data_IF_493350117345
#
_entry.id   IF_493350117345
#
_cell.length_a   1.000
_cell.length_b   1.000
_cell.length_c   1.000
_cell.angle_alpha   90.00
_cell.angle_beta   90.00
_cell.angle_gamma   90.00
#
_symmetry.space_group_name_H-M   'P 1'
#
loop_
_entity.id
_entity.type
_entity.pdbx_description
1 polymer ?
#
# COMPACT_ATOMS: atom_id res chain seq x y z
N UNK A 1 -76.31 -3.09 -105.77
CA UNK A 1 -75.89 -4.31 -106.29
C UNK A 1 -77.08 -4.66 -107.66
N UNK A 2 -76.68 -4.71 -108.72
CA UNK A 2 -77.52 -4.91 -110.32
C UNK A 2 -76.36 -5.84 -110.91
N UNK A 3 -76.21 -6.85 -110.77
CA UNK A 3 -75.41 -7.81 -111.49
C UNK A 3 -76.15 -8.78 -112.11
N UNK A 4 -76.07 -8.97 -113.33
CA UNK A 4 -77.11 -9.66 -113.99
C UNK A 4 -77.79 -11.48 -113.88
N UNK A 5 -76.63 -11.41 -112.91
CA UNK A 5 -76.68 -13.29 -112.41
C UNK A 5 -77.13 -13.24 -110.79
N UNK A 6 -77.28 -11.88 -110.10
CA UNK A 6 -77.86 -12.05 -108.93
C UNK A 6 -79.60 -12.46 -109.02
N UNK A 7 -79.99 -13.15 -108.76
CA UNK A 7 -81.60 -13.93 -108.29
C UNK A 7 -81.61 -12.73 -107.19
N UNK A 8 -82.81 -13.41 -106.59
CA UNK A 8 -83.04 -13.04 -105.22
C UNK A 8 -83.64 -13.66 -103.90
N UNK A 9 -83.05 -14.79 -104.63
CA UNK A 9 -82.92 -16.32 -103.54
C UNK A 9 -81.19 -15.77 -103.00
N UNK A 10 -80.38 -15.77 -104.12
CA UNK A 10 -78.98 -15.25 -103.66
C UNK A 10 -79.21 -13.99 -102.67
N UNK A 11 -79.55 -13.47 -103.21
CA UNK A 11 -79.45 -11.39 -102.40
C UNK A 11 -79.89 -11.77 -100.83
N UNK A 12 -80.80 -12.63 -100.72
CA UNK A 12 -81.32 -12.58 -99.49
C UNK A 12 -80.50 -13.72 -99.10
N UNK A 13 -80.09 -14.51 -99.13
CA UNK A 13 -79.01 -15.39 -98.78
C UNK A 13 -77.74 -14.52 -97.85
N UNK A 14 -76.96 -14.05 -98.93
CA UNK A 14 -75.86 -12.68 -98.71
C UNK A 14 -76.40 -12.02 -97.77
N UNK A 15 -77.40 -11.39 -97.79
CA UNK A 15 -77.90 -10.40 -96.54
C UNK A 15 -78.03 -11.09 -95.19
N UNK A 16 -78.43 -11.96 -95.35
CA UNK A 16 -78.42 -12.77 -94.14
C UNK A 16 -77.36 -13.34 -93.70
N UNK A 17 -76.48 -13.85 -94.43
CA UNK A 17 -74.77 -14.12 -93.86
C UNK A 17 -74.17 -12.97 -93.58
N UNK A 18 -74.75 -11.80 -94.51
CA UNK A 18 -73.83 -10.45 -93.85
C UNK A 18 -74.56 -10.47 -92.21
N UNK A 19 -75.91 -10.09 -91.84
CA UNK A 19 -76.29 -9.85 -91.08
C UNK A 19 -75.66 -10.98 -89.33
N UNK A 20 -75.46 -12.00 -90.24
CA UNK A 20 -74.72 -13.06 -89.29
C UNK A 20 -73.34 -12.85 -88.59
N UNK A 21 -72.47 -12.74 -89.32
CA UNK A 21 -71.07 -12.28 -89.38
C UNK A 21 -71.18 -10.86 -88.76
N UNK A 22 -71.89 -10.01 -89.21
CA UNK A 22 -72.12 -8.46 -88.41
C UNK A 22 -72.42 -8.71 -86.95
N UNK A 23 -73.50 -9.19 -86.39
CA UNK A 23 -73.96 -9.91 -85.52
C UNK A 23 -72.52 -10.84 -84.47
N UNK A 24 -71.92 -11.63 -85.62
CA UNK A 24 -70.75 -12.37 -84.41
C UNK A 24 -69.37 -11.50 -84.07
N UNK A 25 -69.14 -9.95 -85.07
CA UNK A 25 -68.44 -9.34 -84.82
C UNK A 25 -68.60 -8.37 -83.79
N UNK A 26 -69.80 -8.10 -84.31
CA UNK A 26 -70.61 -7.23 -83.10
C UNK A 26 -70.13 -7.83 -81.37
N UNK A 27 -70.44 -9.16 -81.47
CA UNK A 27 -70.37 -9.99 -79.89
C UNK A 27 -68.93 -10.27 -79.41
N UNK A 28 -68.24 -10.38 -80.53
CA UNK A 28 -66.46 -10.37 -80.42
C UNK A 28 -65.97 -9.09 -80.16
N UNK A 29 -66.64 -8.03 -80.46
CA UNK A 29 -65.67 -6.85 -80.15
C UNK A 29 -66.51 -6.18 -78.57
N UNK A 30 -67.73 -6.46 -78.33
CA UNK A 30 -68.59 -6.20 -76.96
C UNK A 30 -67.26 -7.59 -75.33
N UNK A 31 -67.68 -8.79 -76.18
CA UNK A 31 -66.38 -9.45 -75.58
C UNK A 31 -65.10 -9.40 -75.13
N UNK A 32 -64.16 -8.77 -76.26
CA UNK A 32 -63.07 -8.36 -76.17
C UNK A 32 -63.11 -6.76 -74.96
N UNK A 33 -64.38 -6.07 -75.45
CA UNK A 33 -63.87 -4.52 -74.53
C UNK A 33 -64.22 -5.16 -73.08
N UNK A 34 -65.50 -5.93 -72.61
CA UNK A 34 -65.43 -6.74 -71.26
C UNK A 34 -64.32 -7.14 -70.56
N UNK A 35 -63.40 -7.96 -71.74
CA UNK A 35 -62.05 -8.25 -70.71
C UNK A 35 -61.19 -7.30 -70.86
N UNK A 36 -61.65 -6.23 -71.68
CA UNK A 36 -60.31 -5.34 -71.57
C UNK A 36 -60.54 -4.17 -70.26
N UNK A 37 -62.08 -3.74 -70.26
CA UNK A 37 -61.99 -3.52 -68.84
C UNK A 37 -61.94 -4.24 -67.17
N UNK A 38 -62.05 -5.13 -67.44
CA UNK A 38 -61.85 -6.37 -66.32
C UNK A 38 -60.33 -6.68 -66.17
N UNK A 39 -59.40 -6.79 -66.94
CA UNK A 39 -58.34 -6.95 -66.97
C UNK A 39 -57.43 -5.12 -66.29
N UNK A 40 -58.54 -4.14 -66.71
CA UNK A 40 -58.13 -2.81 -66.36
C UNK A 40 -58.89 -2.70 -64.96
N UNK A 41 -59.61 -3.38 -64.54
CA UNK A 41 -60.11 -3.49 -63.16
C UNK A 41 -59.11 -4.01 -61.95
N UNK A 42 -58.49 -5.56 -62.79
CA UNK A 42 -57.87 -6.46 -62.05
C UNK A 42 -56.06 -5.89 -62.03
N UNK A 43 -55.90 -5.03 -63.25
CA UNK A 43 -54.70 -4.30 -62.86
C UNK A 43 -54.07 -3.42 -61.76
N UNK A 44 -55.45 -2.59 -61.50
CA UNK A 44 -55.95 -1.52 -60.42
C UNK A 44 -55.81 -2.33 -58.54
N UNK A 45 -56.39 -3.78 -58.90
CA UNK A 45 -56.64 -4.29 -57.32
C UNK A 45 -55.23 -4.39 -57.32
N UNK A 46 -54.56 -5.30 -58.42
CA UNK A 46 -53.09 -5.70 -57.91
C UNK A 46 -52.16 -4.27 -57.81
N UNK A 47 -52.19 -3.12 -58.13
CA UNK A 47 -51.05 -2.66 -57.66
C UNK A 47 -51.37 -1.68 -56.79
N UNK A 48 -52.74 -1.67 -56.35
CA UNK A 48 -52.96 -1.74 -54.61
C UNK A 48 -52.69 -3.15 -53.71
N UNK A 49 -53.05 -3.84 -54.16
CA UNK A 49 -52.28 -4.88 -53.48
C UNK A 49 -50.85 -4.31 -53.24
N UNK A 50 -49.77 -4.70 -54.37
CA UNK A 50 -48.54 -4.84 -54.50
C UNK A 50 -48.05 -3.36 -53.43
N UNK A 51 -48.69 -1.81 -53.39
CA UNK A 51 -48.84 -0.94 -52.53
C UNK A 51 -48.69 -1.57 -51.33
N UNK A 52 -49.61 -1.73 -51.28
CA UNK A 52 -50.04 -2.53 -49.14
C UNK A 52 -48.78 -2.87 -48.75
N UNK A 53 -49.04 -4.10 -49.75
CA UNK A 53 -47.51 -5.10 -49.49
C UNK A 53 -46.48 -4.36 -49.22
N UNK A 54 -45.63 -3.01 -50.38
CA UNK A 54 -44.46 -2.95 -50.20
C UNK A 54 -44.93 -1.78 -49.18
N UNK A 55 -45.93 -1.34 -48.16
CA UNK A 55 -45.64 -0.27 -47.19
C UNK A 55 -45.38 -0.67 -46.45
N UNK A 56 -45.92 -2.38 -45.94
CA UNK A 56 -45.74 -3.32 -45.32
C UNK A 56 -44.41 -3.71 -44.51
N UNK A 57 -44.01 -3.87 -45.97
CA UNK A 57 -42.37 -4.40 -45.98
C UNK A 57 -41.63 -3.67 -45.66
N UNK A 58 -41.73 -2.19 -46.45
CA UNK A 58 -40.93 -1.30 -45.52
C UNK A 58 -40.83 -1.09 -43.79
N UNK A 59 -42.19 -0.91 -43.68
CA UNK A 59 -42.77 -0.54 -41.92
C UNK A 59 -41.68 -1.41 -40.98
N UNK A 60 -41.84 -3.07 -41.88
CA UNK A 60 -41.39 -4.11 -40.91
C UNK A 60 -39.74 -3.99 -40.93
N UNK A 61 -39.72 -3.48 -42.13
CA UNK A 61 -37.42 -3.54 -42.40
C UNK A 61 -37.48 -2.55 -41.59
N UNK A 62 -37.96 -1.24 -41.27
CA UNK A 62 -37.49 -0.14 -40.11
C UNK A 62 -37.86 -0.56 -39.00
N UNK A 63 -38.83 -1.25 -38.42
CA UNK A 63 -38.47 -1.81 -37.25
C UNK A 63 -37.91 -2.98 -36.91
N UNK A 64 -37.71 -3.50 -37.85
CA UNK A 64 -36.33 -4.78 -37.67
C UNK A 64 -35.06 -3.95 -37.71
N UNK A 65 -34.69 -3.23 -38.47
CA UNK A 65 -33.30 -2.39 -38.28
C UNK A 65 -33.10 -1.65 -36.92
N UNK A 66 -34.57 -0.85 -36.36
CA UNK A 66 -34.24 -0.84 -34.72
C UNK A 66 -33.89 -1.23 -34.10
N UNK A 67 -34.88 -2.43 -34.41
CA UNK A 67 -34.42 -3.78 -33.08
C UNK A 67 -33.26 -4.43 -32.88
N UNK A 68 -32.82 -4.35 -34.44
CA UNK A 68 -31.01 -5.01 -34.51
C UNK A 68 -30.33 -4.13 -33.91
N UNK A 69 -30.52 -2.74 -34.21
CA UNK A 69 -29.59 -1.34 -33.37
C UNK A 69 -29.59 -1.39 -32.26
N UNK A 70 -30.97 -1.73 -31.75
CA UNK A 70 -30.69 -1.85 -30.37
C UNK A 70 -30.68 -2.90 -29.57
N UNK A 71 -30.43 -4.38 -29.87
CA UNK A 71 -30.04 -5.10 -30.03
C UNK A 71 -28.37 -5.00 -30.00
N UNK A 72 -27.90 -4.65 -30.69
CA UNK A 72 -26.29 -4.34 -30.63
C UNK A 72 -26.25 -3.59 -29.86
N UNK A 73 -26.69 -2.11 -29.57
CA UNK A 73 -26.14 -1.78 -28.47
C UNK A 73 -26.36 -2.47 -26.99
N UNK A 74 -27.33 -3.00 -26.65
CA UNK A 74 -27.54 -3.98 -25.61
C UNK A 74 -26.61 -4.91 -24.98
N UNK A 75 -26.30 -5.55 -26.36
CA UNK A 75 -25.18 -6.57 -26.29
C UNK A 75 -23.55 -5.71 -25.72
N UNK A 76 -23.57 -4.99 -26.95
CA UNK A 76 -21.95 -3.92 -26.11
C UNK A 76 -22.30 -3.40 -24.91
N UNK A 77 -23.17 -2.92 -24.02
CA UNK A 77 -22.99 -2.41 -22.65
C UNK A 77 -23.25 -3.86 -21.92
N UNK A 78 -23.35 -4.89 -22.00
CA UNK A 78 -23.79 -6.06 -21.69
C UNK A 78 -22.12 -6.66 -21.36
N UNK A 79 -21.55 -6.79 -22.78
CA UNK A 79 -20.29 -7.11 -22.42
C UNK A 79 -19.15 -5.92 -21.53
N UNK A 80 -19.59 -4.84 -22.06
CA UNK A 80 -18.67 -3.58 -21.32
C UNK A 80 -19.24 -3.66 -20.05
N UNK A 81 -20.28 -4.72 -19.41
CA UNK A 81 -19.97 -4.32 -17.56
C UNK A 81 -19.54 -6.10 -17.15
N UNK A 82 -19.87 -6.91 -18.28
CA UNK A 82 -18.75 -8.01 -18.25
C UNK A 82 -17.40 -7.79 -17.66
N UNK A 83 -17.01 -7.02 -18.46
CA UNK A 83 -15.53 -6.97 -18.42
C UNK A 83 -15.15 -5.97 -17.54
N UNK A 84 -15.83 -4.98 -17.17
CA UNK A 84 -15.62 -4.34 -15.80
C UNK A 84 -15.96 -5.24 -14.35
N UNK A 85 -16.64 -5.90 -14.82
CA UNK A 85 -16.95 -6.85 -13.03
C UNK A 85 -15.66 -7.65 -12.89
N UNK A 86 -15.12 -8.41 -14.27
CA UNK A 86 -13.77 -8.77 -13.97
C UNK A 86 -12.95 -8.61 -13.74
N UNK A 87 -12.36 -7.13 -14.22
CA UNK A 87 -11.53 -6.26 -13.61
C UNK A 87 -11.16 -6.07 -11.98
N UNK A 88 -12.74 -5.52 -11.53
CA UNK A 88 -13.17 -5.34 -10.54
C UNK A 88 -12.74 -6.56 -9.69
N UNK A 89 -13.37 -7.88 -9.77
CA UNK A 89 -12.68 -9.16 -9.17
C UNK A 89 -11.23 -9.43 -9.47
N UNK A 90 -10.76 -9.02 -10.04
CA UNK A 90 -9.19 -9.18 -10.30
C UNK A 90 -8.47 -8.16 -9.44
N UNK A 91 -9.15 -7.00 -9.42
CA UNK A 91 -8.36 -5.73 -8.22
C UNK A 91 -8.89 -6.33 -7.13
N UNK A 92 -10.03 -6.85 -6.54
CA UNK A 92 -10.22 -7.53 -5.45
C UNK A 92 -9.23 -8.60 -4.62
N UNK A 93 -9.27 -9.50 -5.84
CA UNK A 93 -8.53 -10.69 -5.62
C UNK A 93 -6.99 -9.95 -5.40
N UNK A 94 -6.26 -9.09 -6.20
CA UNK A 94 -4.84 -8.23 -5.61
C UNK A 94 -5.27 -7.87 -4.18
N UNK A 95 -5.91 -7.00 -3.99
CA UNK A 95 -5.97 -6.35 -2.77
C UNK A 95 -6.26 -7.27 -1.65
N UNK A 96 -6.80 -8.50 -1.83
CA UNK A 96 -6.92 -9.63 -0.40
C UNK A 96 -5.95 -10.53 -0.63
N UNK A 97 -5.10 -10.47 -2.27
CA UNK A 97 -3.76 -12.06 -2.07
C UNK A 97 -2.41 -10.51 -1.46
N UNK A 98 -2.39 -9.36 -1.46
CA UNK A 98 -1.56 -8.40 -1.02
C UNK A 98 -1.53 -8.88 0.70
N UNK A 99 0.21 -9.73 0.23
CA UNK A 99 0.58 -9.85 1.78
C UNK A 99 0.98 -8.57 3.32
N UNK A 100 0.81 -7.55 2.65
CA UNK A 100 0.04 -6.66 3.08
C UNK A 100 -1.28 -6.71 4.10
N UNK A 101 -2.58 -7.52 3.93
CA UNK A 101 -3.12 -7.66 3.99
C UNK A 101 -3.17 -8.86 5.14
N UNK A 102 -2.55 -9.79 4.64
CA UNK A 102 -2.25 -11.01 5.87
C UNK A 102 -1.21 -10.63 6.98
N UNK A 103 -0.66 -10.34 6.47
CA UNK A 103 1.06 -9.50 7.83
C UNK A 103 0.02 -8.17 8.49
N UNK A 104 -0.81 -7.89 8.03
CA UNK A 104 -1.69 -6.75 8.73
C UNK A 104 -2.32 -7.19 9.93
N UNK A 105 -2.77 -8.48 9.50
CA UNK A 105 -4.11 -9.34 10.37
C UNK A 105 -3.09 -10.29 11.21
N UNK A 106 -1.87 -10.90 11.36
CA UNK A 106 -1.18 -11.50 11.95
C UNK A 106 -0.47 -10.32 12.92
N UNK A 107 -0.04 -9.09 12.47
CA UNK A 107 0.46 -8.21 13.44
C UNK A 107 -0.67 -7.77 14.34
N UNK A 108 -1.91 -7.51 13.57
CA UNK A 108 -3.30 -7.22 14.76
C UNK A 108 -3.59 -8.35 15.74
N UNK A 109 -3.80 -9.44 15.21
CA UNK A 109 -3.23 -10.74 16.39
C UNK A 109 -2.13 -10.81 17.28
N UNK A 110 -1.01 -10.77 16.94
CA UNK A 110 0.02 -10.79 17.76
C UNK A 110 0.35 -9.35 18.83
N UNK A 111 -0.08 -8.06 18.41
CA UNK A 111 -0.82 -7.32 19.36
C UNK A 111 -1.63 -7.45 20.19
N UNK A 112 -2.86 -8.02 20.36
CA UNK A 112 -3.80 -8.27 21.47
C UNK A 112 -3.08 -9.31 22.16
N UNK A 113 -2.55 -10.35 21.59
CA UNK A 113 -2.02 -11.52 22.51
C UNK A 113 -0.68 -10.46 23.24
N UNK A 114 0.08 -9.69 23.12
CA UNK A 114 1.22 -9.06 23.74
C UNK A 114 -0.06 -8.34 24.62
N UNK A 115 -1.04 -7.06 24.23
CA UNK A 115 -1.75 -6.50 25.26
C UNK A 115 -2.03 -7.31 26.33
N UNK A 116 -2.67 -8.33 25.93
CA UNK A 116 -3.10 -9.67 27.25
C UNK A 116 -1.84 -9.80 28.11
N UNK A 117 -0.80 -10.48 27.83
CA UNK A 117 0.18 -10.67 28.63
C UNK A 117 0.59 -9.23 29.05
N UNK A 118 1.09 -8.84 28.70
CA UNK A 118 1.35 -7.24 29.63
C UNK A 118 0.43 -6.83 30.64
N UNK A 119 -0.86 -7.32 30.46
CA UNK A 119 -1.90 -6.42 30.96
C UNK A 119 -1.31 -7.60 32.63
N UNK A 120 -1.52 -8.88 31.74
CA UNK A 120 -1.27 -10.23 33.15
C UNK A 120 0.29 -9.52 34.09
N UNK A 121 1.09 -9.35 33.47
CA UNK A 121 2.58 -9.49 34.11
C UNK A 121 2.49 -8.32 34.72
N UNK A 122 1.59 -6.85 34.80
CA UNK A 122 1.84 -5.75 34.89
C UNK A 122 0.49 -6.12 36.62
N UNK A 123 -0.14 -6.60 36.48
CA UNK A 123 -0.68 -6.94 37.75
C UNK A 123 -0.06 -8.37 38.56
N UNK A 124 1.01 -8.89 37.73
CA UNK A 124 1.85 -9.51 38.92
C UNK A 124 2.72 -8.83 39.65
N UNK A 125 3.38 -7.99 38.85
CA UNK A 125 4.67 -7.17 38.87
C UNK A 125 3.76 -5.97 40.24
N UNK A 126 2.71 -5.80 40.44
CA UNK A 126 2.20 -4.59 41.06
C UNK A 126 1.75 -5.81 42.24
N UNK A 127 1.64 -7.07 42.24
CA UNK A 127 1.47 -7.90 43.31
C UNK A 127 2.79 -8.14 44.33
N UNK A 128 3.85 -8.49 43.67
CA UNK A 128 5.15 -8.71 43.76
C UNK A 128 6.02 -7.72 44.40
N UNK A 129 5.07 -6.16 44.19
CA UNK A 129 5.79 -4.84 44.61
C UNK A 129 5.33 -4.67 45.86
N UNK A 130 3.93 -4.92 45.92
CA UNK A 130 2.93 -5.54 47.50
C UNK A 130 3.63 -5.41 48.11
N UNK A 131 4.10 -7.05 48.04
CA UNK A 131 5.07 -7.73 48.99
C UNK A 131 5.68 -7.88 49.41
N UNK A 132 6.84 -7.54 48.50
CA UNK A 132 8.19 -6.68 48.48
C UNK A 132 8.18 -5.61 49.79
N UNK A 133 7.27 -4.25 49.86
CA UNK A 133 6.89 -3.26 50.11
C UNK A 133 6.11 -3.54 51.46
N UNK A 134 5.49 -5.05 51.70
CA UNK A 134 4.73 -5.16 52.72
C UNK A 134 5.98 -5.89 53.76
N UNK A 135 7.02 -6.75 53.39
CA UNK A 135 8.25 -7.33 53.59
C UNK A 135 8.77 -6.34 54.04
N UNK A 136 9.01 -4.80 53.47
CA UNK A 136 10.66 -4.12 54.16
C UNK A 136 9.45 -3.07 55.40
N UNK A 137 8.44 -3.21 55.26
CA UNK A 137 7.52 -2.84 56.55
C UNK A 137 6.96 -3.65 57.17
N UNK A 138 7.00 -4.98 57.29
CA UNK A 138 6.90 -6.14 58.68
C UNK A 138 8.16 -5.67 59.40
N UNK A 139 7.62 -5.70 61.03
CA UNK A 139 8.38 -5.25 62.20
C UNK A 139 9.81 -6.09 62.08
N UNK A 140 10.76 -5.55 61.70
CA UNK A 140 12.27 -6.83 61.80
C UNK A 140 12.19 -6.79 63.17
N UNK A 141 12.65 -8.11 63.95
CA UNK A 141 13.18 -8.40 65.00
C UNK A 141 14.39 -7.30 64.70
N UNK A 142 14.72 -6.75 65.56
CA UNK A 142 15.82 -5.56 65.91
C UNK A 142 17.54 -6.23 65.63
N UNK A 143 18.05 -6.47 64.26
CA UNK A 143 18.98 -6.89 64.18
C UNK A 143 19.94 -6.04 65.63
N UNK A 144 20.96 -7.07 66.32
CA UNK A 144 22.20 -7.35 66.93
C UNK A 144 22.55 -6.11 65.87
N UNK A 145 23.31 -4.73 66.12
CA UNK A 145 24.53 -3.58 65.64
C UNK A 145 25.66 -4.69 65.26
N UNK A 146 25.78 -5.48 64.59
CA UNK A 146 26.74 -5.72 63.32
C UNK A 146 27.49 -4.47 62.60
N UNK A 147 28.17 -3.55 62.48
CA UNK A 147 28.66 -2.40 62.21
C UNK A 147 28.64 -2.86 60.70
N UNK A 148 27.85 -2.35 59.63
CA UNK A 148 27.68 -2.32 57.99
C UNK A 148 29.13 -2.00 57.79
N UNK A 149 29.98 -2.11 57.06
CA UNK A 149 31.45 -1.76 56.67
C UNK A 149 30.51 0.01 55.64
N UNK A 150 30.70 0.92 56.80
CA UNK A 150 30.59 2.27 55.59
C UNK A 150 31.15 2.38 54.41
N UNK A 151 30.56 2.49 53.03
CA UNK A 151 31.50 3.16 51.80
C UNK A 151 32.57 4.07 52.56
N UNK A 152 33.76 3.99 52.71
CA UNK A 152 34.72 4.39 52.43
C UNK A 152 34.63 5.47 51.37
N UNK A 153 34.22 6.90 51.87
CA UNK A 153 34.58 7.67 50.60
C UNK A 153 35.93 7.86 50.71
N UNK A 154 36.38 7.45 49.58
CA UNK A 154 37.67 7.09 49.04
C UNK A 154 37.99 8.46 48.22
N UNK A 155 38.79 9.32 48.98
CA UNK A 155 39.76 10.36 49.14
C UNK A 155 39.30 10.76 48.10
N UNK A 156 39.00 11.95 47.04
CA UNK A 156 38.99 12.50 46.08
C UNK A 156 39.57 14.72 46.08
N UNK A 157 40.42 13.68 46.73
CA UNK A 157 41.07 15.78 46.63
C UNK A 157 41.69 15.92 44.77
N UNK A 158 40.91 15.73 43.99
CA UNK A 158 40.68 15.72 42.88
C UNK A 158 39.92 16.79 42.37
N UNK A 159 40.15 18.47 42.60
CA UNK A 159 39.24 19.34 42.35
C UNK A 159 39.05 19.64 40.71
N UNK A 160 38.08 19.33 40.30
CA UNK A 160 37.57 19.42 38.93
C UNK A 160 37.38 21.19 38.55
N UNK A 161 38.44 21.84 39.13
CA UNK A 161 37.75 23.27 39.19
C UNK A 161 37.30 23.92 37.88
N UNK A 162 35.64 23.81 38.31
CA UNK A 162 35.29 24.47 37.22
C UNK A 162 34.71 23.56 35.87
N UNK A 163 35.52 22.37 35.58
CA UNK A 163 35.46 22.15 34.25
C UNK A 163 34.08 21.35 33.83
N UNK A 164 33.59 21.28 33.28
CA UNK A 164 32.09 21.09 32.42
C UNK A 164 32.54 19.31 31.91
N UNK A 165 31.86 18.60 32.41
CA UNK A 165 32.09 17.06 32.39
C UNK A 165 30.46 16.77 31.75
N UNK A 166 30.72 16.16 30.40
CA UNK A 166 29.12 15.71 29.16
C UNK A 166 29.57 13.99 29.63
N UNK A 167 28.25 13.55 29.98
CA UNK A 167 27.82 12.32 30.14
C UNK A 167 26.88 12.23 28.83
N UNK A 168 27.72 11.18 28.25
CA UNK A 168 27.09 10.72 27.24
C UNK A 168 26.19 9.48 27.60
N UNK A 169 25.11 8.95 27.28
CA UNK A 169 24.46 7.88 27.80
C UNK A 169 24.24 7.78 28.95
N UNK A 170 23.18 6.96 29.36
CA UNK A 170 23.21 5.95 30.79
C UNK A 170 21.91 6.74 31.31
N UNK A 171 21.17 5.34 32.17
CA UNK A 171 19.85 4.79 32.31
C UNK A 171 19.69 6.21 33.43
N UNK A 172 18.14 6.73 33.48
CA UNK A 172 17.70 8.10 34.03
C UNK A 172 18.12 8.16 35.39
N UNK A 173 17.83 6.56 36.18
CA UNK A 173 17.83 6.44 37.73
C UNK A 173 19.32 6.73 38.29
N UNK A 174 20.57 6.80 36.97
CA UNK A 174 21.94 7.19 38.03
C UNK A 174 22.73 7.97 37.70
N UNK A 175 21.73 9.26 36.70
CA UNK A 175 21.93 10.95 36.30
C UNK A 175 22.33 11.36 37.64
N UNK A 176 21.13 11.18 38.66
CA UNK A 176 21.17 11.69 39.86
C UNK A 176 22.61 11.69 40.34
N UNK A 177 23.27 10.45 40.86
CA UNK A 177 24.59 9.85 41.55
C UNK A 177 25.64 10.95 40.58
N UNK A 178 25.46 10.64 39.26
CA UNK A 178 26.56 11.79 38.88
C UNK A 178 26.70 12.93 38.95
N UNK A 179 25.59 13.94 38.61
CA UNK A 179 25.60 14.95 39.14
C UNK A 179 26.34 14.83 40.60
N UNK A 180 25.65 14.65 41.46
CA UNK A 180 26.25 14.89 42.51
C UNK A 180 27.73 14.78 43.12
N UNK A 181 28.38 13.26 42.11
CA UNK A 181 29.70 13.00 42.10
C UNK A 181 30.60 13.92 41.60
N UNK A 182 30.22 14.85 40.42
CA UNK A 182 30.84 15.73 40.01
C UNK A 182 30.83 17.46 39.99
N UNK A 183 29.38 17.51 41.09
CA UNK A 183 29.33 18.82 41.86
C UNK A 183 30.03 18.63 43.17
N UNK A 184 30.18 17.50 43.79
CA UNK A 184 30.75 17.69 44.75
C UNK A 184 32.64 17.22 44.83
N UNK A 185 32.91 17.05 43.55
CA UNK A 185 34.12 17.27 43.11
C UNK A 185 34.24 18.82 42.72
N UNK A 186 33.68 19.65 42.50
CA UNK A 186 33.82 21.19 42.16
C UNK A 186 33.68 21.48 40.64
N UNK A 187 32.85 20.45 39.43
CA UNK A 187 32.84 20.66 38.26
C UNK A 187 31.20 20.86 38.05
N UNK A 188 31.26 20.68 36.90
CA UNK A 188 29.77 21.42 36.19
C UNK A 188 29.30 19.91 35.27
N UNK A 189 28.60 19.24 35.41
CA UNK A 189 27.40 17.79 35.06
C UNK A 189 26.74 18.80 33.83
N UNK A 190 26.88 18.44 32.65
CA UNK A 190 26.20 18.06 31.48
C UNK A 190 25.48 16.61 31.40
N UNK A 191 25.04 16.18 30.27
CA UNK A 191 23.89 15.17 30.21
C UNK A 191 23.58 15.24 28.52
N UNK A 192 24.24 14.35 27.73
CA UNK A 192 23.16 13.62 26.58
C UNK A 192 22.99 12.41 26.73
N UNK A 193 21.69 11.93 25.91
CA UNK A 193 20.97 10.59 26.45
C UNK A 193 21.36 9.42 25.25
N UNK A 194 22.70 10.13 24.31
CA UNK A 194 23.30 9.43 23.51
C UNK A 194 22.56 9.40 21.96
N UNK A 195 21.19 9.83 21.74
CA UNK A 195 20.89 9.89 20.43
C UNK A 195 19.51 9.46 20.37
N UNK A 196 18.83 8.80 21.62
CA UNK A 196 17.58 8.61 21.42
C UNK A 196 16.12 9.55 20.80
N UNK A 197 16.35 10.13 20.38
CA UNK A 197 15.94 11.43 19.65
C UNK A 197 16.36 12.61 18.49
N UNK A 198 17.56 11.64 18.31
CA UNK A 198 17.87 12.26 16.70
C UNK A 198 18.35 14.09 16.79
N UNK A 199 18.35 14.52 18.23
CA UNK A 199 19.44 15.93 17.97
C UNK A 199 21.09 15.70 17.37
N UNK A 200 21.09 15.17 16.49
CA UNK A 200 23.27 15.13 16.37
C UNK A 200 23.34 16.60 16.56
N UNK A 201 22.60 17.65 15.98
CA UNK A 201 23.35 18.75 16.01
C UNK A 201 23.24 19.36 18.04
N UNK A 202 22.73 18.84 18.45
CA UNK A 202 22.89 19.39 19.82
C UNK A 202 23.53 18.09 20.71
N UNK A 203 24.13 17.33 20.21
CA UNK A 203 25.36 16.40 20.28
C UNK A 203 26.53 17.24 20.56
N UNK A 204 26.54 17.57 19.15
CA UNK A 204 28.08 18.31 18.92
C UNK A 204 28.33 19.85 19.53
N UNK A 205 27.39 20.48 19.63
CA UNK A 205 26.95 22.07 20.61
C UNK A 205 27.48 21.24 22.02
N UNK A 206 27.09 20.29 22.71
CA UNK A 206 26.81 19.80 23.84
C UNK A 206 28.88 19.05 23.94
N UNK A 207 29.36 18.62 23.25
CA UNK A 207 30.56 17.74 22.98
C UNK A 207 31.70 19.58 22.82
N UNK A 208 31.08 20.41 21.96
CA UNK A 208 31.90 21.59 22.02
C UNK A 208 32.28 22.53 23.05
N UNK A 209 30.74 22.36 24.03
CA UNK A 209 30.98 23.32 25.28
C UNK A 209 31.33 22.25 26.39
N UNK A 210 31.74 21.13 26.48
CA UNK A 210 32.21 20.34 27.23
C UNK A 210 33.92 19.95 27.53
N UNK A 211 34.59 20.14 28.32
CA UNK A 211 35.78 19.94 28.37
C UNK A 211 36.42 18.85 28.98
N UNK A 212 35.81 17.71 29.45
CA UNK A 212 35.45 16.32 29.84
C UNK A 212 34.31 15.33 29.29
N UNK A 213 34.96 14.59 28.63
CA UNK A 213 33.74 13.49 28.25
C UNK A 213 33.98 12.28 28.65
N UNK A 214 33.00 11.59 28.89
CA UNK A 214 32.63 10.43 29.59
C UNK A 214 31.74 10.00 28.73
N UNK A 215 31.51 8.75 27.89
CA UNK A 215 30.66 7.97 27.15
C UNK A 215 30.28 6.35 27.38
N UNK A 216 29.32 5.80 27.83
CA UNK A 216 28.85 4.94 28.19
C UNK A 216 28.46 3.69 27.41
N UNK A 217 29.45 3.17 26.55
CA UNK A 217 29.13 2.25 25.28
C UNK A 217 28.07 1.31 25.62
N UNK A 218 27.63 0.91 26.76
CA UNK A 218 26.58 -0.05 26.69
C UNK A 218 25.08 0.80 26.91
N UNK A 219 25.17 1.90 26.70
CA UNK A 219 23.57 2.99 26.61
C UNK A 219 23.86 4.31 25.66
N UNK A 220 24.59 4.09 24.53
CA UNK A 220 24.36 4.99 23.50
C UNK A 220 24.55 4.43 22.03
N UNK A 221 23.99 5.32 21.30
CA UNK A 221 23.37 4.93 19.55
C UNK A 221 25.03 4.27 19.17
N UNK A 222 25.00 3.85 17.93
CA UNK A 222 26.03 3.18 17.05
C UNK A 222 26.83 4.81 16.83
N UNK A 223 26.18 5.50 15.83
CA UNK A 223 26.41 6.96 15.54
C UNK A 223 26.74 7.97 16.49
N UNK A 224 26.18 7.66 17.73
CA UNK A 224 26.59 8.78 18.81
C UNK A 224 27.87 8.30 18.89
N UNK A 225 28.33 6.84 19.11
CA UNK A 225 29.56 6.39 19.43
C UNK A 225 30.56 6.97 18.59
N UNK A 226 30.77 6.76 17.53
CA UNK A 226 32.03 7.05 16.75
C UNK A 226 32.09 8.78 16.34
N UNK A 227 30.85 9.44 16.46
CA UNK A 227 30.68 10.85 16.32
C UNK A 227 31.20 11.44 18.30
N UNK A 228 31.22 11.07 19.07
CA UNK A 228 31.99 11.01 20.34
C UNK A 228 33.67 10.66 20.02
N UNK A 229 33.71 9.69 19.85
CA UNK A 229 35.01 8.91 19.69
C UNK A 229 35.78 9.92 18.45
N UNK A 230 35.30 10.56 16.99
CA UNK A 230 35.62 11.07 15.96
C UNK A 230 35.93 12.72 16.77
N UNK A 231 34.96 12.95 17.37
CA UNK A 231 35.10 14.50 17.55
C UNK A 231 36.41 14.62 19.06
N UNK A 232 36.29 13.66 19.85
CA UNK A 232 37.27 13.83 20.93
C UNK A 232 39.04 13.73 20.06
N UNK A 233 38.78 12.82 18.91
CA UNK A 233 39.78 12.85 18.05
C UNK A 233 40.65 13.89 17.64
N UNK A 234 39.61 14.65 17.15
CA UNK A 234 40.09 15.55 15.72
C UNK A 234 40.34 17.01 17.27
N UNK A 235 39.76 17.28 18.44
CA UNK A 235 39.52 18.60 19.02
C UNK A 235 40.69 17.85 19.89
N UNK A 236 41.42 17.12 20.44
CA UNK A 236 42.59 16.35 21.89
C UNK A 236 41.50 16.75 23.01
N UNK A 237 40.17 16.59 23.05
CA UNK A 237 39.35 16.68 24.25
C UNK A 237 39.43 15.83 24.87
N UNK A 238 39.83 15.42 26.17
CA UNK A 238 40.14 14.12 26.69
C UNK A 238 38.58 13.68 27.28
N UNK A 239 38.53 12.05 26.23
CA UNK A 239 37.25 11.62 27.04
C UNK A 239 37.45 10.03 27.30
N UNK A 240 36.65 9.35 27.94
CA UNK A 240 36.77 8.22 28.63
C UNK A 240 35.26 7.45 28.17
N UNK A 241 35.75 6.17 27.66
CA UNK A 241 34.80 5.14 27.91
C UNK A 241 34.56 3.89 28.41
N UNK A 242 33.42 4.09 28.87
CA UNK A 242 32.93 3.37 30.31
C UNK A 242 31.72 2.03 29.57
N UNK A 243 32.45 1.16 29.98
CA UNK A 243 31.15 -0.11 29.36
C UNK A 243 30.01 -0.43 30.70
N UNK A 244 30.79 0.01 31.80
CA UNK A 244 28.97 0.04 33.13
C UNK A 244 29.01 0.93 32.96
N UNK A 245 27.67 1.24 33.24
CA UNK A 245 26.50 2.01 33.75
C UNK A 245 26.58 2.56 35.40
N UNK A 246 27.23 2.34 35.60
CA UNK A 246 27.16 2.34 37.82
C UNK A 246 28.32 3.44 38.07
N UNK A 247 27.84 4.17 39.17
CA UNK A 247 28.23 4.93 40.05
C UNK A 247 29.99 4.89 40.08
N UNK A 248 30.42 3.40 40.43
CA UNK A 248 32.12 2.97 40.24
C UNK A 248 32.39 2.81 39.34
N UNK A 249 32.01 3.04 38.09
CA UNK A 249 32.30 3.19 36.68
C UNK A 249 32.43 4.35 36.33
N UNK A 250 31.73 5.32 36.58
CA UNK A 250 31.68 6.36 36.81
C UNK A 250 33.21 7.37 37.18
N UNK A 251 33.14 7.30 38.64
CA UNK A 251 34.20 7.47 39.26
C UNK A 251 35.63 6.99 39.28
N UNK A 252 35.51 5.56 38.46
CA UNK A 252 36.94 5.36 37.98
C UNK A 252 37.13 6.02 36.12
N UNK A 253 36.26 6.56 35.87
CA UNK A 253 36.30 7.12 34.46
C UNK A 253 36.50 9.00 34.67
N UNK A 254 36.00 9.78 35.75
CA UNK A 254 36.56 10.45 36.32
C UNK A 254 38.03 10.24 36.47
N UNK A 255 38.46 10.33 37.47
CA UNK A 255 39.75 9.48 37.98
C UNK A 255 40.78 8.97 36.63
N UNK A 256 40.57 8.49 35.90
CA UNK A 256 41.60 8.48 34.55
C UNK A 256 41.36 9.60 33.71
N UNK A 257 40.29 10.46 34.10
CA UNK A 257 40.45 11.63 32.64
C UNK A 257 41.00 12.62 33.96
N UNK A 258 41.27 12.50 34.95
CA UNK A 258 42.04 13.75 36.04
C UNK A 258 43.77 13.22 36.26
N UNK A 259 44.24 11.46 36.28
CA UNK A 259 44.84 10.99 36.42
C UNK A 259 46.09 10.82 35.49
N UNK A 260 46.03 11.24 34.14
CA UNK A 260 47.08 11.40 33.61
C UNK A 260 46.82 11.10 31.98
N UNK A 261 47.94 11.55 31.25
CA UNK A 261 47.98 11.71 29.65
C UNK A 261 47.02 11.06 28.71
N UNK A 262 47.28 11.19 27.72
CA UNK A 262 47.03 10.16 26.32
C UNK A 262 47.30 8.70 26.45
N UNK A 263 46.39 8.49 26.81
CA UNK A 263 46.44 6.50 26.34
C UNK A 263 44.83 6.41 24.93
N UNK A 264 45.83 6.51 24.04
CA UNK A 264 45.28 5.49 22.99
C UNK A 264 45.50 3.89 23.28
N UNK A 265 44.07 2.99 23.24
CA UNK A 265 44.00 1.84 23.74
C UNK A 265 43.38 1.40 22.49
N UNK A 266 44.05 1.26 21.50
CA UNK A 266 43.83 0.02 20.25
C UNK A 266 44.13 -0.91 21.23
N UNK A 267 43.42 -2.44 21.42
CA UNK A 267 44.17 -3.69 21.58
C UNK A 267 43.50 -4.02 22.45
N UNK A 268 42.48 -5.20 22.07
CA UNK A 268 42.31 -6.86 22.68
C UNK A 268 41.32 -6.81 23.57
N UNK A 269 40.06 -7.49 23.28
CA UNK A 269 40.42 -9.21 22.70
C UNK A 269 38.40 -9.13 21.94
N UNK A 270 38.09 -9.20 20.90
CA UNK A 270 37.62 -10.48 20.40
C UNK A 270 36.76 -10.49 19.94
N UNK A 271 35.74 -11.70 18.99
CA UNK A 271 34.80 -12.20 18.23
C UNK A 271 34.27 -12.84 18.79
N UNK A 272 33.00 -12.93 18.65
CA UNK A 272 32.16 -14.48 18.17
C UNK A 272 31.40 -13.96 16.79
N UNK A 273 31.97 -14.69 15.55
CA UNK A 273 30.90 -15.24 14.99
C UNK A 273 30.13 -14.86 13.79
N UNK A 274 31.04 -14.30 12.82
CA UNK A 274 31.00 -14.01 11.39
C UNK A 274 30.89 -15.19 10.64
N UNK A 275 29.92 -16.35 10.29
CA UNK A 275 30.09 -17.09 8.99
C UNK A 275 29.13 -18.05 8.96
N UNK A 276 28.76 -17.09 7.08
CA UNK A 276 27.74 -17.53 7.24
C UNK A 276 27.27 -17.16 5.85
N UNK A 277 27.50 -17.67 4.33
CA UNK A 277 26.75 -17.19 3.17
C UNK A 277 27.05 -15.82 2.90
N UNK A 278 28.60 -16.02 2.11
CA UNK A 278 28.91 -15.22 0.22
C UNK A 278 28.01 -16.53 -0.78
N UNK A 279 26.92 -16.40 -1.37
CA UNK A 279 27.17 -17.12 -2.72
C UNK A 279 26.60 -16.67 -3.71
N UNK A 280 26.66 -16.32 -4.88
CA UNK A 280 26.96 -16.41 -6.11
C UNK A 280 26.04 -15.42 -6.81
N UNK A 281 26.42 -13.93 -7.39
CA UNK A 281 26.14 -13.22 -8.04
C UNK A 281 26.32 -13.75 -9.04
N UNK A 282 25.81 -14.85 -10.24
CA UNK A 282 25.80 -15.20 -11.12
C UNK A 282 25.32 -14.35 -12.57
N UNK A 283 26.60 -13.43 -12.98
CA UNK A 283 25.71 -12.36 -14.87
C UNK A 283 25.40 -13.37 -15.58
N UNK A 284 24.40 -13.48 -15.84
CA UNK A 284 23.66 -14.29 -17.37
C UNK A 284 23.68 -13.23 -18.54
N UNK A 285 24.30 -13.90 -19.69
CA UNK A 285 24.08 -12.74 -21.07
C UNK A 285 22.89 -13.12 -21.53
N UNK A 286 22.17 -12.27 -22.17
CA UNK A 286 21.22 -12.36 -22.70
C UNK A 286 21.24 -12.74 -24.34
N UNK A 287 20.60 -13.78 -25.05
CA UNK A 287 20.84 -14.06 -25.97
C UNK A 287 19.43 -13.55 -26.55
N UNK A 288 19.46 -12.86 -27.54
CA UNK A 288 18.58 -12.62 -28.55
C UNK A 288 17.73 -13.57 -29.26
N UNK A 289 16.49 -14.26 -29.80
CA UNK A 289 16.48 -14.91 -30.80
C UNK A 289 15.84 -14.22 -31.50
N UNK A 290 16.26 -15.11 -32.60
CA UNK A 290 15.79 -15.04 -34.37
C UNK A 290 14.91 -14.07 -34.92
#
# INVERSE_FOLDING_TARGET
MTHPQCDTALSEALSQQMHMLQHQAGAALQQQRALIEENATLARALAKAQQRCEQVAREKSAQIAELVSAQTRLRGEAVAREDALLALQDELRRLRAAPEATERLRLVHQLLYQEERNARLSLENARLQKALAAQAQAPRPEPAVTPVPRPVPGEMATCLDGHRILCVGGRGGALGVYRKLVEAAGGRFMHHDGGVEDRLAQLDSALSAADLVICQTGCISHNAYWRVKEHCKRTGKRCAFVESPSANGLARGLRRLLSDALVDDDGAVQNASADGMAVGIAQTPWRTPT
#
